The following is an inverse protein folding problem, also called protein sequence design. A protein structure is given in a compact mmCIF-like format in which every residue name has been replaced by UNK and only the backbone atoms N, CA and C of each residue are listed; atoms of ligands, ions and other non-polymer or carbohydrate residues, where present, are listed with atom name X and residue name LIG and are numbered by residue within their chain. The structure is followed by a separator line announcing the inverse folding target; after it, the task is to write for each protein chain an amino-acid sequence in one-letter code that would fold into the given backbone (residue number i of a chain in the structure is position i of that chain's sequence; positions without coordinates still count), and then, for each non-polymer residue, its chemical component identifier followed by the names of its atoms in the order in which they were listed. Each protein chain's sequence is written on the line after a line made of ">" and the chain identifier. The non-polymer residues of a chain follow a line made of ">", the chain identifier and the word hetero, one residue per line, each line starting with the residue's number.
data_IF_245847538398
#
_entry.id   IF_245847538398
#
_cell.length_a   1.000
_cell.length_b   1.000
_cell.length_c   1.000
_cell.angle_alpha   90.00
_cell.angle_beta   90.00
_cell.angle_gamma   90.00
#
_symmetry.space_group_name_H-M   'P 1'
#
loop_
_entity.id
_entity.type
_entity.pdbx_description
1 polymer ?
#
# COMPACT_ATOMS: atom_id res chain seq x y z
N UNK A 1 0.23 -3.59 -9.06
CA UNK A 1 -1.07 -2.66 -8.85
C UNK A 1 -0.59 -1.05 -9.17
N UNK A 2 -1.34 -0.52 -9.89
CA UNK A 2 -1.19 0.65 -10.21
C UNK A 2 -2.15 1.67 -9.90
N UNK A 3 -1.95 2.73 -8.84
CA UNK A 3 -2.62 4.09 -8.20
C UNK A 3 -2.43 4.93 -8.58
N UNK A 4 -3.24 6.04 -9.21
CA UNK A 4 -2.43 7.41 -9.53
C UNK A 4 -1.06 7.96 -10.46
N UNK A 5 -1.11 6.79 -10.91
CA UNK A 5 0.14 6.64 -11.91
C UNK A 5 1.55 6.08 -11.14
N UNK A 6 1.43 5.78 -9.90
CA UNK A 6 2.25 4.88 -8.76
C UNK A 6 2.27 3.41 -8.99
N UNK A 7 3.27 2.50 -9.09
CA UNK A 7 3.04 0.92 -9.26
C UNK A 7 3.65 0.76 -7.62
N UNK A 8 2.73 -0.05 -7.28
CA UNK A 8 2.51 -0.99 -5.87
C UNK A 8 2.63 -2.74 -6.55
N UNK A 9 3.67 -3.30 -6.00
CA UNK A 9 3.74 -4.27 -5.73
C UNK A 9 2.73 -5.21 -4.74
N UNK A 10 2.21 -5.88 -4.53
CA UNK A 10 0.98 -6.09 -3.39
C UNK A 10 1.35 -7.89 -3.13
N UNK A 11 2.09 -8.22 -1.98
CA UNK A 11 2.35 -9.36 -1.80
C UNK A 11 1.08 -9.95 -0.28
N UNK A 12 0.83 -10.96 -0.60
CA UNK A 12 -0.01 -11.33 1.06
C UNK A 12 0.83 -12.40 1.52
N UNK A 13 1.40 -12.22 3.06
CA UNK A 13 2.23 -12.99 3.95
C UNK A 13 1.39 -13.73 4.00
N UNK A 14 2.29 -15.07 4.52
CA UNK A 14 1.52 -16.56 5.00
C UNK A 14 0.56 -16.65 6.08
N UNK A 15 0.74 -15.00 6.91
CA UNK A 15 0.26 -14.85 8.19
C UNK A 15 -1.30 -14.71 8.17
N UNK A 16 -2.10 -15.34 7.29
CA UNK A 16 -3.19 -15.41 7.12
C UNK A 16 -4.71 -14.81 5.99
N UNK A 17 -5.33 -14.73 6.06
CA UNK A 17 -6.36 -14.07 5.36
C UNK A 17 -6.64 -12.45 5.71
N UNK A 18 -6.54 -11.63 4.81
CA UNK A 18 -6.15 -10.19 5.32
C UNK A 18 -5.04 -9.55 5.55
N UNK A 19 -3.80 -10.48 5.10
CA UNK A 19 -3.10 -9.51 5.45
C UNK A 19 -2.04 -9.29 4.13
N UNK A 20 -1.75 -7.99 3.77
CA UNK A 20 -1.16 -7.40 2.45
C UNK A 20 0.22 -6.97 2.88
N UNK A 21 0.87 -6.68 2.04
CA UNK A 21 2.08 -6.03 1.79
C UNK A 21 2.20 -5.38 0.65
N UNK A 22 2.34 -4.31 1.01
CA UNK A 22 3.03 -2.96 -0.34
C UNK A 22 4.02 -2.17 -0.40
N UNK A 23 4.95 -3.03 -2.17
CA UNK A 23 6.21 -2.70 -1.44
C UNK A 23 5.95 -1.25 -3.16
N UNK A 24 5.87 -0.16 -2.57
CA UNK A 24 5.93 1.22 -3.03
C UNK A 24 7.35 1.20 -4.77
N UNK A 25 7.20 0.43 -5.69
CA UNK A 25 8.38 0.57 -6.83
C UNK A 25 8.53 1.88 -7.33
N UNK A 26 7.42 2.47 -8.05
CA UNK A 26 8.13 4.16 -8.68
C UNK A 26 8.03 5.29 -7.70
N UNK A 27 7.68 5.25 -6.51
CA UNK A 27 8.11 6.14 -5.22
C UNK A 27 9.51 6.45 -5.17
N UNK A 28 9.62 8.16 -4.40
CA UNK A 28 10.82 8.94 -4.55
C UNK A 28 11.99 7.23 -3.55
N UNK A 29 11.42 6.68 -3.20
CA UNK A 29 11.85 5.34 -1.75
C UNK A 29 11.84 4.47 -2.39
N UNK A 30 13.18 3.73 -2.53
CA UNK A 30 12.53 2.57 -3.27
C UNK A 30 12.52 0.81 -2.21
N UNK A 31 12.65 1.53 -0.85
CA UNK A 31 12.72 0.69 0.18
C UNK A 31 11.24 1.34 0.88
N UNK A 32 10.29 2.29 0.08
CA UNK A 32 8.76 2.50 0.94
C UNK A 32 8.24 1.53 0.50
N UNK A 33 6.91 1.11 1.27
CA UNK A 33 5.76 0.16 1.58
C UNK A 33 5.61 0.25 3.08
N UNK A 34 4.03 -0.31 2.74
CA UNK A 34 3.18 -0.72 4.17
C UNK A 34 2.54 -1.81 4.28
N UNK A 35 2.71 -2.04 5.67
CA UNK A 35 1.70 -3.57 5.77
C UNK A 35 0.15 -3.02 5.76
N UNK A 36 -1.27 -3.76 5.47
CA UNK A 36 -2.09 -3.78 5.53
C UNK A 36 -2.78 -5.04 6.31
N UNK A 37 -3.59 -4.46 7.50
CA UNK A 37 -4.18 -5.82 7.73
C UNK A 37 -5.88 -5.37 8.26
N UNK A 38 -6.75 -6.39 7.19
CA UNK A 38 -8.13 -6.18 8.04
C UNK A 38 -8.57 -6.86 9.29
N UNK A 39 -9.22 -6.06 9.81
CA UNK A 39 -10.01 -6.66 11.21
C UNK A 39 -11.37 -6.77 10.97
N UNK A 40 -12.24 -7.68 11.20
CA UNK A 40 -12.09 -9.14 10.76
C UNK A 40 -11.02 -9.48 9.97
N UNK A 41 -9.86 -10.77 9.89
CA UNK A 41 -8.84 -11.05 8.67
C UNK A 41 -10.17 -11.68 7.61
N UNK A 42 -10.19 -10.58 6.37
CA UNK A 42 -10.92 -11.06 5.76
C UNK A 42 -10.11 -10.66 4.07
N UNK A 43 -10.44 -11.47 3.20
CA UNK A 43 -9.71 -10.77 1.93
C UNK A 43 -10.46 -9.89 1.53
N UNK A 44 -9.39 -8.63 1.30
CA UNK A 44 -10.10 -7.22 1.07
C UNK A 44 -9.82 -7.10 -0.62
N UNK A 45 -11.28 -6.69 -1.36
CA UNK A 45 -11.18 -5.71 -2.73
C UNK A 45 -9.85 -5.37 -3.19
N UNK A 46 -10.31 -5.55 -4.61
CA UNK A 46 -9.29 -4.31 -5.16
C UNK A 46 -9.02 -2.93 -4.61
N UNK A 47 -10.49 -2.67 -4.79
CA UNK A 47 -10.97 -0.99 -4.54
C UNK A 47 -10.52 -0.72 -3.13
N UNK A 48 -10.88 -1.77 -1.99
CA UNK A 48 -9.68 -1.33 -0.84
C UNK A 48 -8.87 -1.42 -1.19
N UNK A 49 -7.76 -2.18 -1.69
CA UNK A 49 -6.51 -2.14 -1.70
C UNK A 49 -5.64 -1.00 -2.24
N UNK A 50 -6.88 0.08 -3.13
CA UNK A 50 -6.42 1.27 -4.03
C UNK A 50 -7.03 2.63 -3.05
N UNK A 51 -7.92 1.92 -2.09
CA UNK A 51 -8.00 2.98 -1.46
C UNK A 51 -7.23 3.28 0.11
N UNK A 52 -6.67 1.96 0.20
CA UNK A 52 -5.73 1.76 1.53
C UNK A 52 -3.89 2.89 0.58
N UNK A 53 -3.79 2.13 -0.85
CA UNK A 53 -2.75 3.18 -1.03
C UNK A 53 -2.81 4.61 -1.49
N UNK A 54 -4.00 4.86 -1.90
CA UNK A 54 -4.70 6.28 -1.66
C UNK A 54 -4.00 7.25 -0.43
N UNK A 55 -4.55 6.40 0.67
CA UNK A 55 -4.74 7.17 2.14
C UNK A 55 -3.16 6.99 1.89
N UNK A 56 -2.56 5.94 2.04
CA UNK A 56 -0.76 6.21 2.61
C UNK A 56 -0.29 6.88 1.33
N UNK A 57 -0.57 7.38 0.07
CA UNK A 57 0.21 8.28 -0.64
C UNK A 57 -0.26 10.05 0.13
N UNK A 58 -1.62 9.74 0.36
CA UNK A 58 -2.03 11.09 0.74
C UNK A 58 -1.38 11.57 1.97
N UNK A 59 -0.57 10.73 2.71
CA UNK A 59 0.51 11.14 4.05
C UNK A 59 1.65 11.11 3.58
N UNK A 60 1.86 10.86 2.46
CA UNK A 60 3.07 11.30 1.81
C UNK A 60 3.33 12.47 1.02
N UNK A 61 4.16 13.11 1.56
CA UNK A 61 4.96 14.84 1.39
C UNK A 61 4.88 14.63 -0.41
N UNK A 62 4.01 15.29 -1.62
CA UNK A 62 4.76 15.35 -2.47
C UNK A 62 6.29 15.86 -3.06
N UNK A 63 6.56 17.02 -2.19
CA UNK A 63 7.81 17.97 -2.51
C UNK A 63 9.10 16.97 -2.14
N UNK A 64 8.60 16.42 -0.22
CA UNK A 64 9.73 15.87 -0.19
C UNK A 64 9.91 13.94 0.46
N UNK A 65 8.87 13.53 -0.11
CA UNK A 65 9.05 12.17 -0.51
C UNK A 65 8.32 11.81 0.75
N UNK A 66 8.32 12.04 2.06
CA UNK A 66 8.10 12.00 3.31
C UNK A 66 6.89 11.86 4.03
N UNK A 67 6.57 10.35 4.70
CA UNK A 67 5.84 10.10 5.47
C UNK A 67 5.74 11.57 6.39
N UNK A 68 5.26 12.05 7.23
CA UNK A 68 4.65 12.99 8.06
C UNK A 68 3.47 12.57 9.45
#
# INVERSE_FOLDING_TARGET
>A
MTVDGEVFEVSRPDDGPGSYHFAWLTGPNPQYGFGLRSHPPAPLGTADLEEAIRDFLSQVDPDTGFIE
#
